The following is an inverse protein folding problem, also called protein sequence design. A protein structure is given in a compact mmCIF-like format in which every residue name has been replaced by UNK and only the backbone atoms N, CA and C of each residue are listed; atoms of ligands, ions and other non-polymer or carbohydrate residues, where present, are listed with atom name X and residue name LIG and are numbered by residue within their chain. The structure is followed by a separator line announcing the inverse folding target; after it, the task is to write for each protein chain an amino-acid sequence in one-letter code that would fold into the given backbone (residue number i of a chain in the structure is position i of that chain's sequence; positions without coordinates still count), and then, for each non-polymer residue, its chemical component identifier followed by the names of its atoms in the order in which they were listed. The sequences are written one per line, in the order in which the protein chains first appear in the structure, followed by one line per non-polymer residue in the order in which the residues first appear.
data_IF_901952709145
#
_entry.id   IF_901952709145
#
_cell.length_a   1.000
_cell.length_b   1.000
_cell.length_c   1.000
_cell.angle_alpha   90.00
_cell.angle_beta   90.00
_cell.angle_gamma   90.00
#
_symmetry.space_group_name_H-M   'P 1'
#
loop_
_entity.id
_entity.type
_entity.pdbx_description
1 polymer ?
#
# COMPACT_ATOMS: atom_id res chain seq x y z
N UNK A 1 -4.06 -14.71 -8.32
CA UNK A 1 -2.73 -15.92 -9.30
C UNK A 1 -2.48 -15.52 -10.60
N UNK A 2 -2.30 -14.42 -10.84
CA UNK A 2 -1.90 -14.00 -12.11
C UNK A 2 -0.87 -14.14 -12.58
N UNK A 3 -1.29 -14.79 -13.98
CA UNK A 3 -0.27 -15.17 -14.77
C UNK A 3 0.59 -13.87 -15.69
N UNK A 4 1.69 -13.53 -15.12
CA UNK A 4 3.05 -13.09 -15.71
C UNK A 4 3.69 -14.10 -17.15
N UNK A 5 2.42 -13.38 -18.29
CA UNK A 5 2.79 -14.37 -19.58
C UNK A 5 3.95 -14.06 -20.01
N UNK A 6 5.04 -14.95 -20.22
CA UNK A 6 6.27 -14.74 -21.12
C UNK A 6 5.94 -14.80 -22.52
N UNK A 7 6.51 -13.53 -23.00
CA UNK A 7 6.22 -13.33 -24.62
C UNK A 7 7.89 -14.06 -25.10
N UNK A 8 8.45 -14.87 -25.42
CA UNK A 8 8.68 -14.86 -26.59
C UNK A 8 10.64 -14.34 -27.28
N UNK A 9 11.45 -14.87 -27.35
CA UNK A 9 12.60 -15.16 -27.93
C UNK A 9 12.45 -14.39 -29.16
N UNK A 10 13.38 -13.32 -29.62
CA UNK A 10 14.20 -12.91 -30.69
C UNK A 10 15.69 -13.38 -30.85
N UNK A 11 15.84 -14.42 -31.58
CA UNK A 11 16.99 -14.75 -31.40
C UNK A 11 17.40 -14.09 -33.09
N UNK A 12 17.58 -12.44 -33.02
CA UNK A 12 18.60 -11.73 -33.47
C UNK A 12 19.98 -11.92 -32.84
N UNK A 13 21.32 -11.82 -33.41
CA UNK A 13 22.19 -11.26 -32.57
C UNK A 13 22.39 -9.90 -32.14
N UNK A 14 22.46 -10.32 -30.81
CA UNK A 14 22.12 -9.44 -29.71
C UNK A 14 23.59 -8.90 -29.77
N UNK A 15 23.89 -7.83 -30.64
CA UNK A 15 24.18 -6.65 -30.17
C UNK A 15 24.16 -6.36 -28.54
N UNK A 16 25.26 -6.83 -27.69
CA UNK A 16 25.86 -6.32 -26.27
C UNK A 16 24.69 -5.37 -26.16
N UNK A 17 23.72 -5.06 -25.90
CA UNK A 17 23.21 -3.74 -25.07
C UNK A 17 23.62 -3.30 -23.28
N UNK A 18 23.47 -2.02 -23.30
CA UNK A 18 23.80 -1.88 -22.24
C UNK A 18 22.91 -2.38 -21.22
N UNK A 19 22.99 -2.46 -19.60
CA UNK A 19 22.02 -3.21 -19.35
C UNK A 19 21.98 -2.83 -17.65
N UNK A 20 20.90 -2.43 -16.80
CA UNK A 20 20.90 -1.82 -15.41
C UNK A 20 19.74 -3.11 -14.75
N UNK A 21 20.74 -3.22 -13.58
CA UNK A 21 19.70 -3.72 -12.49
C UNK A 21 19.62 -3.16 -11.31
N UNK A 22 18.02 -3.50 -10.84
CA UNK A 22 17.75 -3.19 -9.59
C UNK A 22 17.80 -3.97 -8.49
N UNK A 23 18.16 -3.75 -7.13
CA UNK A 23 17.90 -4.67 -5.85
C UNK A 23 17.31 -3.83 -4.59
N UNK A 24 16.44 -4.18 -4.27
CA UNK A 24 16.28 -4.44 -2.44
C UNK A 24 17.29 -5.01 -1.50
N UNK A 25 17.29 -4.50 -0.22
CA UNK A 25 18.39 -5.09 0.47
C UNK A 25 17.89 -6.48 1.09
N UNK A 26 16.37 -6.61 1.24
CA UNK A 26 15.71 -7.33 1.19
C UNK A 26 14.33 -7.98 1.10
N UNK A 27 13.37 -8.57 0.84
CA UNK A 27 12.37 -9.22 0.04
C UNK A 27 11.06 -9.09 1.25
N UNK A 28 11.08 -8.87 2.56
CA UNK A 28 9.86 -8.23 2.92
C UNK A 28 10.69 -7.58 4.39
N UNK A 29 9.46 -6.88 4.36
CA UNK A 29 9.95 -5.32 5.30
C UNK A 29 8.10 -5.12 6.20
N UNK A 30 8.92 -4.55 7.42
CA UNK A 30 7.74 -4.48 8.41
C UNK A 30 7.27 -2.90 8.57
N UNK A 31 6.38 -2.11 9.10
CA UNK A 31 6.44 -0.69 9.43
C UNK A 31 7.32 -0.58 10.63
N UNK A 32 8.40 0.36 10.37
CA UNK A 32 9.43 0.98 11.02
C UNK A 32 10.76 0.44 10.21
N UNK A 33 10.89 -0.26 9.04
CA UNK A 33 11.92 -0.53 8.26
C UNK A 33 12.14 0.18 7.64
N UNK A 34 13.33 0.66 6.97
CA UNK A 34 14.09 1.04 6.07
C UNK A 34 14.38 0.04 4.88
N UNK A 35 13.98 0.30 3.25
CA UNK A 35 13.65 -0.26 2.51
C UNK A 35 15.46 0.44 1.77
N UNK A 36 16.66 -0.29 1.26
CA UNK A 36 17.26 0.44 0.55
C UNK A 36 17.49 -0.67 -0.56
N UNK A 37 17.26 0.89 -1.76
CA UNK A 37 17.34 0.78 -2.48
C UNK A 37 18.71 0.58 -3.92
N UNK A 38 19.29 -0.33 -4.25
CA UNK A 38 20.63 -0.23 -5.03
C UNK A 38 20.53 -0.45 -6.34
N UNK A 39 21.17 0.01 -7.12
CA UNK A 39 21.75 -0.17 -8.79
C UNK A 39 22.97 -0.38 -8.85
N UNK A 40 22.96 -1.53 -9.99
CA UNK A 40 24.53 -2.06 -10.96
C UNK A 40 23.70 -1.65 -12.49
N UNK A 41 25.22 -1.89 -13.00
CA UNK A 41 24.82 -2.12 -14.64
C UNK A 41 26.01 -1.83 -15.37
N UNK A 42 25.98 -2.08 -16.61
CA UNK A 42 27.59 -2.87 -17.53
C UNK A 42 26.81 -2.32 -19.23
N UNK A 43 27.84 -2.48 -19.64
CA UNK A 43 27.43 -2.13 -21.17
C UNK A 43 28.79 -2.97 -21.86
N UNK A 44 28.65 -4.09 -22.61
CA UNK A 44 29.55 -5.36 -23.00
C UNK A 44 29.52 -4.56 -24.61
N UNK A 45 29.16 -3.60 -24.65
CA UNK A 45 28.50 -3.58 -25.90
C UNK A 45 29.51 -2.14 -26.46
N UNK A 46 28.80 -1.53 -27.73
CA UNK A 46 29.68 -0.28 -28.25
C UNK A 46 29.13 1.01 -27.24
N UNK A 47 29.87 1.90 -27.26
CA UNK A 47 29.28 3.30 -26.12
C UNK A 47 28.40 3.75 -26.65
N UNK A 48 27.41 3.75 -25.98
CA UNK A 48 25.94 4.73 -26.40
C UNK A 48 24.90 5.15 -25.24
N UNK A 49 24.25 6.65 -25.59
CA UNK A 49 24.02 7.66 -25.07
C UNK A 49 22.60 6.69 -24.51
N UNK A 50 22.17 6.34 -23.71
CA UNK A 50 20.82 6.06 -22.84
C UNK A 50 19.68 6.88 -22.24
N UNK A 51 18.50 6.71 -21.88
CA UNK A 51 17.46 7.01 -21.02
C UNK A 51 17.57 6.34 -19.80
N UNK A 52 17.62 6.88 -18.44
CA UNK A 52 17.94 5.66 -17.34
C UNK A 52 16.02 5.96 -16.27
N UNK A 53 15.21 4.71 -16.53
CA UNK A 53 13.96 5.18 -15.88
C UNK A 53 13.89 4.12 -14.50
N UNK A 54 13.61 4.68 -13.27
CA UNK A 54 13.42 3.89 -11.89
C UNK A 54 12.41 4.39 -11.94
N UNK A 55 10.86 3.08 -11.52
CA UNK A 55 9.65 2.58 -10.88
C UNK A 55 9.46 2.19 -10.11
N UNK A 56 8.62 2.46 -9.19
CA UNK A 56 7.48 1.58 -8.45
C UNK A 56 6.25 0.59 -8.99
N UNK A 57 6.07 0.05 -8.98
CA UNK A 57 4.78 -0.55 -9.12
C UNK A 57 3.83 -1.14 -7.96
N UNK A 58 3.08 -0.61 -7.16
CA UNK A 58 2.14 -0.67 -5.81
C UNK A 58 1.00 -2.24 -6.15
N UNK A 59 0.18 -2.92 -5.39
CA UNK A 59 0.02 -3.53 -5.11
C UNK A 59 -1.84 -3.47 -5.76
N UNK A 60 -2.10 -2.15 -6.02
CA UNK A 60 -3.49 -1.52 -6.50
C UNK A 60 -2.86 -1.98 -8.09
N UNK A 61 -1.34 -2.23 -8.73
CA UNK A 61 -1.02 -1.38 -10.29
C UNK A 61 -0.97 0.49 -10.40
N UNK A 62 -0.78 0.74 -9.60
CA UNK A 62 -0.24 2.15 -9.75
C UNK A 62 1.38 1.61 -9.98
N UNK A 63 2.02 2.84 -11.03
CA UNK A 63 3.15 2.94 -11.59
C UNK A 63 3.57 4.00 -11.25
N UNK A 64 4.43 4.85 -10.08
CA UNK A 64 4.89 5.63 -9.99
C UNK A 64 6.38 5.70 -10.25
N UNK A 65 6.59 6.99 -11.35
CA UNK A 65 7.58 7.01 -11.55
C UNK A 65 8.82 7.87 -11.40
N UNK A 66 10.38 7.97 -11.21
CA UNK A 66 11.27 8.92 -10.56
C UNK A 66 11.76 9.91 -11.53
N UNK A 67 10.75 11.10 -11.85
CA UNK A 67 11.18 12.20 -12.32
C UNK A 67 12.54 13.21 -11.48
N UNK A 68 13.56 13.51 -12.71
CA UNK A 68 14.23 14.48 -12.39
C UNK A 68 13.83 15.80 -11.93
N UNK A 69 12.11 16.14 -12.32
CA UNK A 69 11.48 17.23 -12.15
C UNK A 69 10.67 17.21 -10.79
N UNK A 70 10.32 16.35 -10.64
CA UNK A 70 9.26 16.25 -9.56
C UNK A 70 9.63 14.67 -8.65
N UNK A 71 10.23 14.38 -8.16
CA UNK A 71 10.50 12.76 -7.80
C UNK A 71 9.58 11.96 -8.12
N UNK A 72 9.17 11.76 -7.14
CA UNK A 72 8.18 10.23 -7.02
C UNK A 72 6.84 10.69 -7.95
N UNK A 73 6.62 10.32 -9.13
CA UNK A 73 5.05 11.01 -9.39
C UNK A 73 4.28 9.53 -10.36
N UNK A 74 3.33 9.92 -10.12
CA UNK A 74 2.26 8.82 -10.66
C UNK A 74 2.03 8.85 -11.80
N UNK A 75 1.72 10.50 -12.56
CA UNK A 75 0.81 10.55 -13.75
C UNK A 75 2.05 10.82 -15.49
N UNK A 76 2.86 10.54 -14.99
CA UNK A 76 4.10 10.83 -16.28
C UNK A 76 4.98 9.93 -16.30
N UNK A 77 5.61 9.29 -16.82
CA UNK A 77 6.60 8.26 -17.00
C UNK A 77 7.69 9.10 -17.77
N UNK A 78 8.57 9.93 -17.02
CA UNK A 78 10.16 10.23 -17.05
C UNK A 78 11.27 9.58 -17.11
N UNK A 79 12.16 9.52 -17.75
CA UNK A 79 13.50 8.98 -17.60
C UNK A 79 14.26 9.89 -16.00
N UNK A 80 14.99 9.17 -15.58
CA UNK A 80 15.43 9.57 -14.27
C UNK A 80 16.51 10.65 -14.60
N UNK A 81 17.29 10.17 -15.29
CA UNK A 81 18.99 10.80 -16.35
C UNK A 81 18.53 10.49 -17.32
N UNK A 82 17.99 11.30 -18.16
CA UNK A 82 17.81 11.72 -19.95
C UNK A 82 19.56 11.55 -20.37
N UNK A 83 19.57 10.89 -21.29
CA UNK A 83 20.37 10.74 -22.86
C UNK A 83 22.01 11.09 -22.03
N UNK A 84 22.45 9.72 -20.96
CA UNK A 84 23.57 9.96 -20.67
C UNK A 84 24.27 9.07 -21.25
N UNK A 85 25.80 9.03 -21.47
CA UNK A 85 26.46 8.33 -22.50
C UNK A 85 27.07 6.94 -21.43
N UNK A 86 26.82 5.76 -21.64
CA UNK A 86 27.78 4.42 -20.94
C UNK A 86 28.58 3.95 -22.36
N UNK A 87 29.64 4.05 -21.59
CA UNK A 87 30.68 3.55 -22.56
C UNK A 87 30.68 2.30 -23.11
N UNK A 88 31.36 2.24 -23.81
CA UNK A 88 32.06 0.15 -23.87
C UNK A 88 32.67 -0.11 -22.70
N UNK A 89 32.37 -0.91 -22.71
CA UNK A 89 33.10 -1.75 -20.99
C UNK A 89 32.94 -1.04 -19.90
N UNK A 90 31.86 -0.44 -19.90
CA UNK A 90 30.98 0.57 -18.31
C UNK A 90 30.91 -1.06 -17.94
N UNK A 91 31.17 -0.52 -16.49
CA UNK A 91 30.95 -1.74 -14.89
C UNK A 91 30.39 -0.34 -13.98
N UNK A 92 29.44 -0.46 -13.27
CA UNK A 92 28.67 -0.48 -11.80
C UNK A 92 28.71 -1.69 -11.62
N UNK A 93 29.49 -1.95 -10.25
CA UNK A 93 28.84 -2.50 -9.32
C UNK A 93 27.74 -2.37 -8.46
N UNK A 94 27.13 -2.96 -7.88
CA UNK A 94 25.73 -2.64 -6.64
C UNK A 94 26.23 -1.79 -6.03
N UNK A 95 25.43 -0.68 -5.57
CA UNK A 95 25.45 0.59 -4.86
C UNK A 95 24.16 0.75 -4.46
N UNK A 96 24.11 1.05 -3.10
CA UNK A 96 22.96 1.79 -2.42
C UNK A 96 22.74 3.66 -3.26
N UNK A 97 21.33 3.56 -4.06
CA UNK A 97 20.69 4.49 -4.00
C UNK A 97 19.97 5.57 -3.68
N UNK A 98 18.73 4.78 -2.99
CA UNK A 98 17.32 5.15 -2.02
C UNK A 98 17.19 5.20 -1.01
N UNK A 99 16.61 5.01 -0.08
CA UNK A 99 16.22 4.85 1.05
C UNK A 99 14.63 5.49 1.19
N UNK A 100 13.87 4.53 1.96
CA UNK A 100 12.62 4.48 2.12
C UNK A 100 12.31 4.03 3.60
N UNK A 101 11.64 4.91 4.77
CA UNK A 101 11.37 4.53 5.82
C UNK A 101 10.41 3.79 5.54
N UNK A 102 9.61 3.23 5.80
CA UNK A 102 8.07 2.52 6.04
C UNK A 102 7.33 3.07 7.30
N UNK A 103 6.12 3.99 6.91
CA UNK A 103 5.12 4.04 5.59
C UNK A 103 5.52 5.05 5.02
N UNK A 104 5.99 4.88 3.70
CA UNK A 104 6.55 5.78 2.97
C UNK A 104 5.42 6.63 2.25
N UNK A 105 5.12 7.94 2.06
CA UNK A 105 3.77 8.40 1.34
C UNK A 105 4.75 9.05 -0.27
N UNK A 106 6.13 9.07 -0.64
CA UNK A 106 6.08 9.59 -1.85
C UNK A 106 7.91 8.68 -2.04
N UNK A 107 7.73 7.53 -2.92
CA UNK A 107 6.43 6.58 -3.35
C UNK A 107 5.50 6.07 -2.60
N UNK A 108 4.47 5.89 -2.67
CA UNK A 108 3.45 5.77 -2.23
C UNK A 108 4.14 4.24 -1.82
N UNK A 109 4.42 3.80 -0.35
CA UNK A 109 4.48 2.28 0.08
C UNK A 109 4.15 2.47 1.85
N UNK A 110 2.73 2.23 1.76
CA UNK A 110 1.84 2.32 3.06
C UNK A 110 1.42 1.15 3.41
N UNK A 111 1.02 0.29 2.76
CA UNK A 111 0.16 -0.55 2.66
C UNK A 111 0.24 -2.15 2.62
N UNK A 112 0.01 -3.31 3.32
CA UNK A 112 0.62 -4.58 3.07
C UNK A 112 0.66 -4.69 1.51
N UNK A 113 1.14 -6.05 0.77
CA UNK A 113 1.50 -6.12 -0.68
C UNK A 113 2.94 -6.86 -1.01
N UNK A 114 2.53 -6.95 -2.28
CA UNK A 114 3.43 -7.42 -3.37
C UNK A 114 3.95 -5.99 -4.33
N UNK A 115 4.90 -5.36 -4.16
CA UNK A 115 5.30 -3.90 -4.67
C UNK A 115 7.12 -4.60 -5.60
N UNK A 116 6.86 -4.08 -6.52
CA UNK A 116 8.09 -4.06 -7.67
C UNK A 116 8.47 -2.48 -8.15
N UNK A 117 10.44 -2.59 -7.47
CA UNK A 117 11.28 -1.27 -8.23
C UNK A 117 11.45 -2.00 -9.54
N UNK A 118 11.48 -0.97 -10.63
CA UNK A 118 11.72 -1.67 -11.78
C UNK A 118 12.87 -0.67 -12.29
N UNK A 119 13.45 -0.91 -12.75
CA UNK A 119 14.80 -0.05 -13.87
C UNK A 119 15.31 -0.69 -15.22
N UNK A 120 14.88 0.75 -16.41
CA UNK A 120 14.84 -0.25 -17.09
C UNK A 120 15.92 1.05 -18.57
N UNK A 121 16.56 0.74 -19.26
CA UNK A 121 17.05 1.57 -20.30
C UNK A 121 16.26 1.95 -21.33
N UNK A 122 16.10 2.51 -21.89
CA UNK A 122 15.91 3.39 -23.68
C UNK A 122 16.99 3.77 -24.40
N UNK A 123 16.66 4.00 -25.59
CA UNK A 123 17.14 5.12 -26.27
C UNK A 123 16.78 6.80 -26.01
N UNK A 124 17.54 7.52 -26.61
CA UNK A 124 17.93 9.25 -26.01
C UNK A 124 15.96 9.47 -26.22
N UNK A 125 15.52 10.22 -25.98
CA UNK A 125 14.04 10.77 -26.31
C UNK A 125 13.21 9.91 -26.81
N UNK A 126 12.97 8.51 -26.34
CA UNK A 126 12.79 7.71 -26.72
C UNK A 126 11.73 6.43 -25.33
N UNK A 127 10.97 6.02 -25.68
CA UNK A 127 10.06 4.47 -24.55
C UNK A 127 10.94 3.33 -25.32
N UNK A 128 11.75 3.21 -26.44
CA UNK A 128 11.93 1.69 -26.89
C UNK A 128 12.85 1.60 -25.82
N UNK A 129 12.40 0.42 -24.82
CA UNK A 129 13.50 -0.06 -23.88
C UNK A 129 14.10 -1.55 -24.33
N UNK A 130 16.13 -0.74 -24.16
CA UNK A 130 16.69 -2.06 -24.76
C UNK A 130 17.17 -2.84 -23.61
N UNK A 131 17.32 -3.82 -23.89
CA UNK A 131 17.00 -5.00 -23.22
C UNK A 131 15.55 -5.76 -22.32
N UNK A 132 16.43 -6.17 -21.25
CA UNK A 132 15.24 -6.56 -20.22
C UNK A 132 14.93 -5.30 -19.01
N UNK A 133 13.72 -4.96 -18.92
CA UNK A 133 13.57 -4.44 -17.42
C UNK A 133 14.10 -5.42 -16.32
N UNK A 134 14.38 -4.66 -15.33
CA UNK A 134 14.97 -5.37 -14.29
C UNK A 134 14.08 -4.80 -12.65
N UNK A 135 13.76 -6.18 -11.90
CA UNK A 135 12.42 -6.13 -11.36
C UNK A 135 12.92 -6.39 -9.89
N UNK A 136 12.48 -5.36 -8.56
CA UNK A 136 13.35 -5.90 -7.53
C UNK A 136 11.78 -6.23 -7.02
N UNK A 137 11.35 -7.42 -6.69
CA UNK A 137 9.91 -7.74 -5.98
C UNK A 137 10.37 -7.41 -4.54
N UNK A 138 9.30 -7.10 -3.75
CA UNK A 138 9.69 -7.12 -2.28
C UNK A 138 8.35 -7.45 -1.68
N UNK A 139 8.05 -7.43 -0.48
CA UNK A 139 6.85 -7.55 0.43
C UNK A 139 7.03 -6.54 1.47
N UNK A 140 5.58 -6.10 1.87
CA UNK A 140 5.16 -4.70 2.59
C UNK A 140 4.14 -5.77 3.70
N UNK A 141 4.01 -5.65 4.88
CA UNK A 141 2.99 -5.93 5.78
C UNK A 141 3.54 -6.49 7.06
N UNK A 142 2.57 -7.38 7.82
CA UNK A 142 2.95 -8.25 8.78
C UNK A 142 2.92 -9.37 8.56
N UNK A 143 3.40 -10.45 8.31
CA UNK A 143 3.83 -11.97 8.39
C UNK A 143 4.22 -12.74 9.98
N UNK A 144 3.19 -12.58 11.12
CA UNK A 144 2.99 -13.82 11.87
C UNK A 144 2.30 -13.57 13.04
N UNK A 145 1.88 -12.49 13.32
CA UNK A 145 0.69 -13.02 14.01
C UNK A 145 -0.50 -13.08 14.20
N UNK A 146 -1.18 -13.36 14.78
CA UNK A 146 -2.90 -13.49 14.58
C UNK A 146 -3.36 -12.56 15.30
N UNK A 147 -2.74 -11.79 16.06
CA UNK A 147 -3.30 -10.75 17.10
C UNK A 147 -2.27 -9.52 16.80
N UNK A 148 -3.16 -8.08 16.47
CA UNK A 148 -2.24 -6.97 16.62
C UNK A 148 -3.09 -5.75 17.36
N UNK A 149 -2.63 -5.10 18.21
CA UNK A 149 -3.52 -4.24 19.17
C UNK A 149 -3.33 -2.92 18.32
N UNK A 150 -4.35 -1.92 19.08
CA UNK A 150 -4.62 -0.39 18.54
C UNK A 150 -5.24 0.20 19.84
N UNK A 151 -4.57 1.22 20.21
CA UNK A 151 -4.63 1.94 21.11
C UNK A 151 -4.74 3.50 21.13
N UNK A 152 -6.01 4.11 21.44
CA UNK A 152 -5.28 5.82 21.40
C UNK A 152 -4.53 6.29 22.12
N UNK A 153 -4.74 6.04 23.16
CA UNK A 153 -3.71 6.76 24.08
C UNK A 153 -2.62 6.60 24.34
N UNK A 154 -2.04 5.04 23.96
CA UNK A 154 -0.77 4.91 24.29
C UNK A 154 0.04 4.08 22.94
N UNK A 155 -0.29 4.12 21.47
CA UNK A 155 -0.58 3.91 20.52
C UNK A 155 0.80 4.56 19.98
N UNK A 156 1.36 4.03 19.30
CA UNK A 156 1.37 5.04 17.96
C UNK A 156 2.04 4.38 16.15
N UNK A 157 1.43 4.93 15.45
CA UNK A 157 1.21 4.32 13.73
C UNK A 157 2.75 4.09 13.20
N UNK A 158 3.85 4.59 14.18
CA UNK A 158 5.21 4.21 13.77
C UNK A 158 5.56 2.88 14.26
N UNK A 159 4.42 2.33 15.48
CA UNK A 159 4.91 1.07 16.10
C UNK A 159 5.03 -0.17 15.13
N UNK A 160 5.05 -1.75 15.44
CA UNK A 160 4.61 -2.83 15.09
C UNK A 160 3.40 -3.67 15.03
N UNK A 161 2.12 -2.82 15.51
CA UNK A 161 1.24 -3.12 16.05
C UNK A 161 1.15 -4.39 17.34
N UNK A 162 2.01 -4.83 18.29
CA UNK A 162 2.60 -5.80 19.27
C UNK A 162 1.03 -5.33 20.26
N UNK A 163 1.11 -6.14 21.28
CA UNK A 163 0.67 -5.84 22.55
C UNK A 163 1.65 -4.49 23.24
N UNK A 164 2.49 -4.66 23.09
CA UNK A 164 3.67 -4.08 23.95
C UNK A 164 4.15 -2.65 22.97
N UNK A 165 3.46 -2.19 21.63
CA UNK A 165 3.71 -1.90 20.90
C UNK A 165 2.83 -1.39 19.87
N UNK A 166 1.38 -1.16 20.68
CA UNK A 166 0.21 -0.75 19.75
C UNK A 166 0.45 0.55 18.61
N UNK A 167 -0.42 -0.08 17.66
CA UNK A 167 -0.85 1.04 17.05
C UNK A 167 -1.74 1.89 17.58
N UNK A 168 -1.91 3.56 17.18
CA UNK A 168 -2.61 4.79 17.41
C UNK A 168 -4.02 4.43 17.05
N UNK A 169 -4.16 4.09 15.58
CA UNK A 169 -5.60 4.04 14.88
C UNK A 169 -5.63 2.70 14.19
N UNK A 170 -7.07 2.72 13.45
CA UNK A 170 -7.94 1.54 13.17
C UNK A 170 -7.56 1.32 11.57
N UNK A 171 -7.40 2.71 10.81
CA UNK A 171 -6.50 3.24 9.51
C UNK A 171 -5.59 2.41 9.40
N UNK A 172 -4.76 2.58 10.13
CA UNK A 172 -3.32 1.91 9.90
C UNK A 172 -3.50 0.69 10.13
N UNK A 173 -3.90 -0.03 11.43
CA UNK A 173 -3.64 -1.34 11.43
C UNK A 173 -4.53 -1.98 10.21
N UNK A 174 -5.79 -1.73 9.71
CA UNK A 174 -6.26 -2.54 8.32
C UNK A 174 -5.37 -2.02 7.17
N UNK A 175 -4.64 -1.12 7.09
CA UNK A 175 -4.17 -1.10 5.63
C UNK A 175 -2.78 -2.09 5.97
N UNK A 176 -2.48 -2.13 7.00
CA UNK A 176 -0.79 -2.85 7.43
C UNK A 176 -0.86 -4.76 7.80
N UNK A 177 -2.57 -4.60 7.89
CA UNK A 177 -2.79 -6.14 8.46
C UNK A 177 -3.36 -7.14 7.10
N UNK A 178 -3.14 -8.33 6.87
CA UNK A 178 -3.18 -8.97 5.57
C UNK A 178 -4.30 -10.51 6.37
N UNK A 179 -5.64 -10.80 6.57
CA UNK A 179 -5.79 -11.66 6.40
C UNK A 179 -6.22 -13.10 5.67
N UNK A 180 -5.82 -14.15 5.97
CA UNK A 180 -6.20 -15.64 4.82
C UNK A 180 -7.28 -16.71 5.86
N UNK A 181 -7.62 -17.05 4.92
CA UNK A 181 -8.50 -18.39 5.32
C UNK A 181 -8.02 -18.67 6.45
N UNK A 182 -6.86 -19.33 6.00
CA UNK A 182 -6.00 -20.36 6.30
C UNK A 182 -5.35 -20.05 8.03
N UNK A 183 -5.35 -18.48 8.04
CA UNK A 183 -4.50 -17.99 9.00
C UNK A 183 -5.28 -16.35 9.30
N UNK A 184 -6.13 -16.38 9.44
CA UNK A 184 -7.01 -14.98 9.91
C UNK A 184 -6.52 -14.20 11.29
N UNK A 185 -6.68 -12.72 10.57
CA UNK A 185 -6.13 -11.99 11.75
C UNK A 185 -7.17 -11.23 13.06
N UNK A 186 -6.71 -11.21 13.91
CA UNK A 186 -7.30 -10.23 14.64
C UNK A 186 -6.68 -8.69 15.11
N UNK A 187 -7.85 -7.72 15.30
CA UNK A 187 -7.24 -6.75 15.55
C UNK A 187 -8.23 -5.95 16.82
N UNK A 188 -7.10 -6.09 17.90
CA UNK A 188 -7.62 -5.99 19.48
C UNK A 188 -7.85 -4.60 19.62
N UNK A 189 -9.16 -3.48 19.89
CA UNK A 189 -8.87 -2.06 19.89
C UNK A 189 -9.64 -1.93 21.34
N UNK A 190 -8.16 -1.26 21.96
CA UNK A 190 -8.32 -0.62 23.48
C UNK A 190 -9.73 0.55 23.33
N UNK A 191 -10.31 0.29 24.71
CA UNK A 191 -10.95 1.21 25.20
C UNK A 191 -11.04 3.12 24.36
N UNK A 192 -11.34 3.39 23.97
CA UNK A 192 -11.37 4.71 23.77
C UNK A 192 -12.36 5.39 22.46
N UNK A 193 -12.45 6.52 21.96
CA UNK A 193 -12.97 7.11 21.09
C UNK A 193 -12.29 7.55 19.88
N UNK A 194 -12.27 6.50 18.49
CA UNK A 194 -11.27 6.66 17.13
C UNK A 194 -12.32 7.55 16.14
N UNK A 195 -11.42 8.56 15.50
CA UNK A 195 -12.25 9.25 14.80
C UNK A 195 -11.27 10.04 13.96
N UNK A 196 -11.61 11.29 13.18
CA UNK A 196 -10.73 11.88 12.36
C UNK A 196 -10.07 13.10 13.27
N UNK A 197 -9.99 13.25 14.85
CA UNK A 197 -8.66 14.02 14.96
C UNK A 197 -7.55 13.62 15.76
N UNK A 198 -6.80 14.31 16.17
CA UNK A 198 -5.48 13.47 16.71
C UNK A 198 -5.49 13.20 18.21
N UNK A 199 -5.11 12.11 18.12
CA UNK A 199 -4.09 11.03 18.00
C UNK A 199 -4.07 10.12 16.88
N UNK A 200 -5.38 9.67 16.47
CA UNK A 200 -6.06 8.37 15.67
C UNK A 200 -6.12 9.05 13.69
N UNK A 201 -6.44 9.79 14.05
CA UNK A 201 -6.65 10.46 12.58
C UNK A 201 -7.46 9.51 10.95
N UNK A 202 -8.12 8.93 11.73
CA UNK A 202 -8.87 7.59 11.29
C UNK A 202 -9.87 8.19 9.75
N UNK A 203 -9.99 7.41 8.69
CA UNK A 203 -10.06 7.67 7.35
C UNK A 203 -11.38 6.73 7.38
N UNK A 204 -12.49 7.33 7.18
CA UNK A 204 -14.01 7.31 7.07
C UNK A 204 -14.39 6.99 5.56
N UNK A 205 -14.77 5.69 4.98
CA UNK A 205 -14.86 4.72 6.36
C UNK A 205 -14.07 3.94 6.12
N UNK A 206 -14.14 2.79 7.64
CA UNK A 206 -12.97 2.03 7.44
C UNK A 206 -13.29 0.41 7.05
N UNK A 207 -12.34 0.21 6.13
CA UNK A 207 -12.11 -0.68 4.87
C UNK A 207 -11.83 -1.38 5.54
N UNK A 208 -13.05 -2.67 5.81
CA UNK A 208 -12.39 -3.81 6.52
C UNK A 208 -11.88 -4.98 5.08
N UNK A 209 -10.92 -5.90 5.56
CA UNK A 209 -10.57 -6.87 4.82
C UNK A 209 -10.60 -7.93 5.02
N UNK A 210 -10.62 -8.82 3.76
CA UNK A 210 -11.40 -10.85 4.14
C UNK A 210 -10.43 -11.28 5.06
N UNK A 211 -10.71 -11.88 6.14
CA UNK A 211 -10.64 -12.84 7.12
C UNK A 211 -9.66 -11.97 8.04
N UNK A 212 -9.80 -10.39 8.19
CA UNK A 212 -9.43 -9.57 9.36
C UNK A 212 -10.60 -9.75 9.94
N UNK A 213 -10.17 -9.34 11.71
CA UNK A 213 -11.62 -9.43 12.81
C UNK A 213 -10.97 -7.90 13.38
N UNK A 214 -11.74 -6.73 13.64
CA UNK A 214 -11.92 -5.84 14.36
C UNK A 214 -12.86 -6.35 15.33
N UNK A 215 -12.11 -6.46 17.11
CA UNK A 215 -13.01 -6.84 17.94
C UNK A 215 -12.56 -5.91 19.36
N UNK A 216 -12.84 -5.09 20.05
CA UNK A 216 -13.28 -4.21 21.36
C UNK A 216 -13.27 -5.00 22.57
N UNK A 217 -11.42 -4.33 22.91
CA UNK A 217 -11.61 -5.09 24.02
C UNK A 217 -12.10 -4.87 25.44
N UNK A 218 -12.88 -3.91 25.36
CA UNK A 218 -13.45 -3.21 26.58
C UNK A 218 -15.06 -2.33 25.65
N UNK A 219 -15.66 -2.21 27.23
CA UNK A 219 -17.34 -1.31 26.60
C UNK A 219 -16.17 0.25 26.65
N UNK A 220 -17.09 0.89 25.86
CA UNK A 220 -16.28 2.23 25.59
C UNK A 220 -15.44 2.92 24.26
N UNK A 221 -15.52 1.41 23.94
CA UNK A 221 -14.88 1.30 22.06
C UNK A 221 -15.70 1.97 21.47
N UNK A 222 -15.27 3.43 21.04
CA UNK A 222 -16.30 3.92 20.35
C UNK A 222 -15.83 4.48 18.45
N UNK A 223 -16.19 3.48 17.51
CA UNK A 223 -16.07 4.21 16.30
C UNK A 223 -16.78 5.46 15.81
N UNK A 224 -16.47 6.62 16.02
CA UNK A 224 -17.40 7.90 15.50
C UNK A 224 -16.74 8.29 14.00
N UNK A 225 -17.48 8.28 12.99
CA UNK A 225 -17.28 9.14 11.74
C UNK A 225 -17.40 10.50 11.76
N UNK A 226 -18.23 11.12 12.87
CA UNK A 226 -18.73 12.42 13.14
C UNK A 226 -18.99 12.97 11.89
N UNK A 227 -20.93 13.06 11.95
CA UNK A 227 -21.96 13.35 11.20
C UNK A 227 -21.92 13.71 9.47
N UNK A 228 -20.88 15.03 9.73
CA UNK A 228 -20.24 16.21 8.59
C UNK A 228 -19.18 15.05 7.82
N UNK A 229 -18.82 13.98 7.97
CA UNK A 229 -18.32 12.93 7.31
C UNK A 229 -18.61 12.65 5.82
N UNK A 230 -20.07 12.50 5.99
CA UNK A 230 -20.86 12.09 4.66
C UNK A 230 -20.09 10.61 4.42
N UNK A 231 -19.70 9.65 4.90
CA UNK A 231 -20.00 8.67 4.64
C UNK A 231 -20.52 7.35 5.59
N UNK A 232 -20.30 5.85 5.43
CA UNK A 232 -20.28 4.78 6.23
C UNK A 232 -19.48 4.69 7.28
N UNK A 233 -19.81 4.68 8.58
CA UNK A 233 -18.45 4.51 9.92
C UNK A 233 -17.38 3.42 9.15
N UNK A 234 -18.16 1.91 8.55
CA UNK A 234 -17.45 1.01 8.24
C UNK A 234 -17.66 0.82 6.97
N UNK A 235 -16.83 -0.02 5.91
CA UNK A 235 -17.43 -0.22 4.57
C UNK A 235 -16.63 -1.61 4.67
N UNK A 236 -17.82 -2.55 4.37
CA UNK A 236 -17.38 -4.03 3.50
C UNK A 236 -17.94 -4.06 2.04
N UNK A 237 -16.81 -4.11 1.45
CA UNK A 237 -16.69 -4.31 -0.38
C UNK A 237 -15.82 -5.73 -0.45
N UNK A 238 -16.74 -6.96 -1.01
CA UNK A 238 -16.30 -7.76 -1.26
C UNK A 238 -15.52 -8.63 -0.40
N UNK A 239 -15.52 -8.49 0.99
CA UNK A 239 -15.44 -9.22 2.02
C UNK A 239 -15.71 -10.63 2.68
N UNK A 240 -14.59 -11.59 2.91
CA UNK A 240 -15.05 -12.52 3.02
C UNK A 240 -14.19 -13.13 4.55
N UNK A 241 -15.39 -13.52 5.61
CA UNK A 241 -14.66 -14.16 6.68
C UNK A 241 -14.22 -12.62 7.65
N UNK A 242 -14.21 -12.92 8.91
CA UNK A 242 -13.68 -11.58 10.13
C UNK A 242 -15.29 -11.24 10.71
N UNK A 243 -14.27 -10.54 11.69
CA UNK A 243 -15.50 -10.47 12.62
C UNK A 243 -15.42 -8.45 13.04
N UNK A 244 -16.31 -7.74 12.99
CA UNK A 244 -16.90 -6.73 13.53
C UNK A 244 -17.28 -6.81 15.52
N UNK A 245 -16.60 -6.70 16.21
CA UNK A 245 -17.48 -6.88 17.05
C UNK A 245 -16.73 -5.84 18.54
N UNK A 246 -18.03 -5.70 18.91
CA UNK A 246 -18.26 -4.96 20.98
C UNK A 246 -17.84 -3.48 20.35
N UNK A 247 -17.75 -2.77 19.42
CA UNK A 247 -17.98 -1.43 19.31
C UNK A 247 -19.47 -0.89 19.15
N UNK A 248 -19.15 1.01 19.92
CA UNK A 248 -20.02 1.49 19.49
C UNK A 248 -19.58 2.16 18.53
N UNK A 249 -20.72 2.51 17.24
CA UNK A 249 -20.38 3.15 15.76
C UNK A 249 -21.42 4.18 15.39
N UNK A 250 -20.90 5.08 15.37
CA UNK A 250 -21.51 6.37 15.06
C UNK A 250 -21.13 7.17 14.48
N UNK A 251 -21.82 8.26 14.08
CA UNK A 251 -21.64 9.41 13.23
C UNK A 251 -21.95 9.49 11.69
N UNK A 252 -22.08 8.13 11.41
CA UNK A 252 -22.11 8.08 10.34
C UNK A 252 -23.20 8.51 9.58
N UNK A 253 -23.09 9.46 8.24
CA UNK A 253 -23.93 10.25 7.60
C UNK A 253 -24.08 10.17 5.90
N UNK A 254 -24.97 10.44 5.39
CA UNK A 254 -25.07 10.61 3.59
C UNK A 254 -23.88 11.25 3.26
N UNK A 255 -23.28 10.71 2.33
CA UNK A 255 -22.64 11.43 1.30
C UNK A 255 -22.94 12.24 0.72
N UNK A 256 -22.73 13.76 0.77
CA UNK A 256 -23.22 14.43 -0.31
C UNK A 256 -22.77 14.59 -1.39
N UNK A 257 -23.22 13.57 -2.31
CA UNK A 257 -23.19 13.23 -3.81
C UNK A 257 -23.60 14.50 -4.70
N UNK A 258 -23.10 15.38 -5.40
CA UNK A 258 -23.73 16.50 -6.02
C UNK A 258 -24.00 15.82 -7.34
N UNK A 259 -24.00 14.26 -8.17
CA UNK A 259 -23.96 14.05 -8.70
C UNK A 259 -24.99 12.20 -8.89
N UNK A 260 -25.88 12.52 -7.42
CA UNK A 260 -27.39 11.54 -7.27
C UNK A 260 -26.98 9.90 -7.53
N UNK A 261 -25.46 9.91 -7.01
CA UNK A 261 -25.44 8.32 -6.27
C UNK A 261 -25.76 8.01 -5.33
N UNK A 262 -25.51 6.80 -5.14
CA UNK A 262 -26.41 5.70 -4.71
C UNK A 262 -26.00 5.86 -3.07
N UNK A 263 -27.08 5.95 -1.71
CA UNK A 263 -26.75 6.01 -0.55
C UNK A 263 -26.92 5.14 0.10
N UNK A 264 -25.50 4.87 0.84
CA UNK A 264 -25.21 3.55 1.63
C UNK A 264 -25.47 4.16 3.32
N UNK A 265 -25.72 2.84 3.79
CA UNK A 265 -25.98 2.44 4.91
C UNK A 265 -25.00 3.72 6.23
N UNK A 266 -25.24 4.69 6.41
CA UNK A 266 -24.66 5.15 7.50
C UNK A 266 -23.47 4.53 8.71
N UNK A 267 -23.96 3.85 9.31
CA UNK A 267 -23.19 3.03 10.42
C UNK A 267 -22.63 2.07 9.44
N UNK A 268 -23.16 0.59 9.27
CA UNK A 268 -22.18 -0.20 8.21
C UNK A 268 -22.58 -0.55 7.21
N UNK A 269 -22.06 -0.10 5.77
CA UNK A 269 -22.30 -0.37 4.86
C UNK A 269 -21.37 -1.91 4.09
N UNK A 270 -22.12 -2.69 3.73
CA UNK A 270 -21.93 -4.31 3.15
C UNK A 270 -22.25 -4.56 1.46
N UNK A 271 -21.77 -4.67 0.91
CA UNK A 271 -21.86 -4.95 -0.18
C UNK A 271 -20.68 -6.48 -0.72
N UNK A 272 -21.34 -7.51 -1.58
CA UNK A 272 -21.06 -8.46 -1.69
C UNK A 272 -20.18 -9.58 -0.92
N UNK A 273 -20.16 -8.82 0.32
CA UNK A 273 -19.73 -9.70 1.73
C UNK A 273 -20.34 -10.64 2.70
N UNK A 274 -19.62 -11.35 3.51
CA UNK A 274 -19.85 -12.42 4.18
C UNK A 274 -18.92 -11.86 5.76
N UNK A 275 -19.34 -11.16 6.41
CA UNK A 275 -19.18 -10.80 7.51
C UNK A 275 -19.86 -10.99 9.03
N UNK A 276 -19.05 -11.31 10.32
CA UNK A 276 -20.21 -11.56 10.84
C UNK A 276 -19.55 -10.01 11.79
N UNK A 277 -21.24 -9.93 12.45
CA UNK A 277 -21.27 -8.25 13.10
C UNK A 277 -21.90 -8.74 14.45
N UNK A 278 -21.15 -8.22 15.79
CA UNK A 278 -22.05 -9.41 16.89
C UNK A 278 -21.88 -8.50 18.18
N UNK A 279 -22.25 -8.33 18.96
CA UNK A 279 -22.32 -7.41 20.12
C UNK A 279 -21.95 -6.01 20.05
N UNK A 280 -22.29 -5.05 18.92
CA UNK A 280 -21.85 -3.87 18.61
C UNK A 280 -23.46 -2.85 19.02
N UNK A 281 -22.95 -1.78 19.47
CA UNK A 281 -24.08 -0.61 19.29
C UNK A 281 -24.07 0.31 18.40
N UNK A 282 -24.90 0.16 18.07
CA UNK A 282 -25.08 1.22 16.22
C UNK A 282 -26.09 2.00 16.50
N UNK A 283 -25.60 3.18 16.86
CA UNK A 283 -26.71 4.38 16.61
C UNK A 283 -26.44 5.79 16.21
N UNK A 284 -26.84 7.16 15.97
CA UNK A 284 -26.93 8.12 15.50
C UNK A 284 -25.88 7.93 14.32
N UNK A 285 -26.35 7.51 13.86
CA UNK A 285 -25.98 6.93 12.24
C UNK A 285 -27.11 7.47 11.24
N UNK A 286 -26.83 8.44 10.14
CA UNK A 286 -27.88 8.60 9.14
C UNK A 286 -27.34 8.02 7.63
N UNK A 287 -28.48 7.34 7.10
CA UNK A 287 -28.36 7.05 5.30
C UNK A 287 -29.14 7.43 4.90
N UNK A 288 -29.12 7.90 3.56
CA UNK A 288 -29.83 8.82 2.64
C UNK A 288 -30.78 8.02 1.58
N UNK A 289 -32.26 8.24 1.67
CA UNK A 289 -33.01 7.97 0.68
C UNK A 289 -32.49 7.58 -0.96
N UNK A 290 -32.58 6.34 -1.78
CA UNK A 290 -32.11 6.22 -3.12
C UNK A 290 -32.53 7.39 -3.65
#
# INVERSE_FOLDING_TARGET
MVTVALLGLLLGSATAAPRIAIYTDKQSYQPGDTIEVSLAGDNQGEGMSVDVYIGLLTPDGELWAFSPYWGWCWYEVDPWIESIYVPAGFTMNQRPFFWFDLPCYRPVINAAGEFYFLAALSGPDTTDFLGEISVAAFRTGIPQASDYYVDVELGNDANDGSEERPWASITHALNWVEGRQEAPVVIHVAPGTYDRHWPTHELFPLKMKSWVSLVAEGPGTTIDAEEECGTSVISCEDVQGGTIRGFTITGGGPAFSMMGGVKFGGGIFCCDSSVLIADNTIIGNSAGWP
#
